data_IF_744362190572
#
_entry.id   IF_744362190572
#
_cell.length_a   1.000
_cell.length_b   1.000
_cell.length_c   1.000
_cell.angle_alpha   90.00
_cell.angle_beta   90.00
_cell.angle_gamma   90.00
#
_symmetry.space_group_name_H-M   'P 1'
#
loop_
_entity.id
_entity.type
_entity.pdbx_description
1 polymer ?
#
# COMPACT_ATOMS: atom_id res chain seq x y z
N UNK A 1 -17.37 3.30 -4.44
CA UNK A 1 -16.25 4.44 -3.99
C UNK A 1 -15.15 3.65 -4.24
N UNK A 2 -14.72 2.73 -3.32
CA UNK A 2 -13.71 2.01 -3.73
C UNK A 2 -12.75 1.63 -5.21
N UNK A 3 -13.63 0.91 -6.07
CA UNK A 3 -13.38 0.82 -7.66
C UNK A 3 -12.27 1.83 -8.34
N UNK A 4 -12.47 2.67 -7.68
CA UNK A 4 -12.36 4.02 -8.68
C UNK A 4 -10.93 4.24 -8.25
N UNK A 5 -10.48 4.33 -6.56
CA UNK A 5 -9.13 4.12 -6.01
C UNK A 5 -8.20 3.11 -6.76
N UNK A 6 -8.99 1.97 -6.97
CA UNK A 6 -7.56 0.86 -7.10
C UNK A 6 -7.40 1.09 -8.50
N UNK A 7 -8.28 1.14 -9.14
CA UNK A 7 -8.32 1.46 -11.08
C UNK A 7 -7.14 2.86 -10.83
N UNK A 8 -6.64 3.79 -10.38
CA UNK A 8 -5.83 4.46 -10.34
C UNK A 8 -4.58 3.89 -9.92
N UNK A 9 -4.74 3.54 -8.86
CA UNK A 9 -3.43 2.84 -8.58
C UNK A 9 -2.73 1.78 -9.60
N UNK A 10 -3.85 0.86 -10.16
CA UNK A 10 -3.23 -0.07 -10.95
C UNK A 10 -2.32 0.81 -12.77
N UNK A 11 -3.24 1.65 -12.74
CA UNK A 11 -2.66 2.49 -13.85
C UNK A 11 -1.22 3.50 -13.09
N UNK A 12 -1.33 4.09 -12.22
CA UNK A 12 -0.11 4.64 -12.10
C UNK A 12 1.01 3.83 -11.92
N UNK A 13 0.79 2.29 -11.10
CA UNK A 13 1.78 1.07 -11.19
C UNK A 13 2.40 0.60 -12.66
N UNK A 14 1.24 0.27 -13.72
CA UNK A 14 1.74 0.39 -15.09
C UNK A 14 2.45 1.31 -15.87
N UNK A 15 1.61 2.50 -15.55
CA UNK A 15 2.66 3.67 -16.37
C UNK A 15 3.89 4.11 -15.90
N UNK A 16 4.48 3.58 -14.61
CA UNK A 16 5.32 3.25 -14.25
C UNK A 16 6.36 1.88 -14.28
N UNK A 17 5.84 1.55 -15.07
CA UNK A 17 6.47 -0.11 -15.88
C UNK A 17 6.22 -1.26 -14.95
N UNK A 18 5.64 -0.94 -13.62
CA UNK A 18 5.37 -2.37 -13.21
C UNK A 18 4.70 -3.31 -13.98
N UNK A 19 5.68 -4.93 -13.92
CA UNK A 19 5.10 -5.71 -14.23
C UNK A 19 4.19 -6.60 -12.91
N UNK A 20 2.55 -6.76 -12.89
CA UNK A 20 2.21 -7.63 -12.30
C UNK A 20 1.72 -8.82 -12.49
N UNK A 21 2.30 -9.59 -11.95
CA UNK A 21 2.54 -11.45 -12.00
C UNK A 21 1.41 -11.88 -11.30
N UNK A 22 1.16 -11.33 -10.21
CA UNK A 22 -0.03 -12.09 -9.12
C UNK A 22 -1.20 -11.14 -8.91
N UNK A 23 -2.14 -10.70 -9.05
CA UNK A 23 -3.30 -10.17 -8.50
C UNK A 23 -4.70 -11.07 -7.65
N UNK A 24 -5.03 -10.46 -6.52
CA UNK A 24 -6.17 -11.11 -5.82
C UNK A 24 -6.90 -10.32 -5.40
N UNK A 25 -8.14 -10.30 -5.03
CA UNK A 25 -9.04 -9.70 -3.86
C UNK A 25 -9.05 -10.43 -3.16
N UNK A 26 -9.29 -10.16 -1.90
CA UNK A 26 -9.06 -10.93 -0.65
C UNK A 26 -9.98 -9.68 0.38
N UNK A 27 -10.40 -10.49 1.61
CA UNK A 27 -10.76 -9.68 2.78
C UNK A 27 -10.15 -10.08 4.04
N UNK A 28 -9.37 -8.80 4.82
CA UNK A 28 -7.99 -9.46 5.73
C UNK A 28 -8.80 -9.78 7.04
N UNK A 29 -8.45 -11.26 7.32
CA UNK A 29 -8.73 -11.85 9.09
C UNK A 29 -8.03 -11.50 9.32
N UNK A 30 -7.95 -11.78 10.57
CA UNK A 30 -6.98 -11.19 11.62
C UNK A 30 -5.90 -11.78 11.54
N UNK A 31 -5.79 -12.71 10.92
CA UNK A 31 -3.91 -13.77 11.11
C UNK A 31 -3.60 -13.13 9.16
N UNK A 32 -4.22 -12.91 8.64
CA UNK A 32 -4.06 -12.46 7.19
C UNK A 32 -3.30 -10.76 7.41
N UNK A 33 -4.71 -10.12 8.17
CA UNK A 33 -3.83 -8.80 8.35
C UNK A 33 -2.55 -8.77 9.73
N UNK A 34 -2.53 -9.98 10.66
CA UNK A 34 -1.53 -9.79 11.60
C UNK A 34 -0.53 -10.32 11.11
N UNK A 35 -0.35 -11.08 9.91
CA UNK A 35 1.42 -11.78 8.70
C UNK A 35 1.62 -10.58 8.11
N UNK A 36 0.40 -9.89 7.71
CA UNK A 36 1.48 -9.09 6.70
C UNK A 36 2.12 -7.64 7.90
N UNK A 37 1.15 -7.35 8.90
CA UNK A 37 1.95 -6.42 9.89
C UNK A 37 2.60 -6.60 10.50
N UNK A 38 3.18 -7.99 10.65
CA UNK A 38 4.48 -8.49 11.26
C UNK A 38 5.58 -8.15 11.82
N UNK A 39 5.79 -7.11 10.56
CA UNK A 39 7.21 -5.86 11.11
C UNK A 39 6.68 -4.70 11.44
N UNK A 40 5.57 -4.30 11.87
CA UNK A 40 5.18 -3.20 12.24
C UNK A 40 4.42 -3.04 13.86
N UNK A 41 4.53 -4.39 13.92
CA UNK A 41 3.84 -4.92 15.45
C UNK A 41 4.61 -4.06 16.60
N UNK A 42 5.22 -3.59 16.44
CA UNK A 42 5.91 -2.39 17.75
C UNK A 42 5.38 -0.94 17.56
N UNK A 43 4.85 -0.55 16.17
CA UNK A 43 4.31 0.76 15.89
C UNK A 43 2.64 1.13 16.27
N UNK A 44 3.40 2.32 17.21
CA UNK A 44 1.93 2.75 17.83
C UNK A 44 0.53 2.30 17.08
N UNK A 45 0.47 2.93 16.01
CA UNK A 45 -0.51 2.60 14.86
C UNK A 45 -0.92 1.46 14.38
N UNK A 46 0.12 0.17 15.15
CA UNK A 46 -0.28 -1.01 14.86
C UNK A 46 -1.54 -1.67 14.44
N UNK A 47 -2.46 -1.11 16.04
CA UNK A 47 -3.73 -1.93 15.76
C UNK A 47 -4.23 -1.16 15.50
N UNK A 48 -4.57 -0.34 15.40
CA UNK A 48 -5.29 1.14 14.70
C UNK A 48 -5.39 0.25 12.94
N UNK A 49 -4.09 -0.20 12.10
CA UNK A 49 -3.56 -0.16 10.82
C UNK A 49 -4.31 -1.21 10.38
N UNK A 50 -4.49 -2.62 11.77
CA UNK A 50 -5.13 -4.12 11.49
C UNK A 50 -6.29 -3.50 11.97
N UNK A 51 -7.02 -2.96 13.17
CA UNK A 51 -8.65 -2.78 12.78
C UNK A 51 -8.81 -1.94 11.36
N UNK A 52 -7.89 -1.64 10.73
CA UNK A 52 -8.56 -0.74 9.22
C UNK A 52 -8.20 -1.70 8.25
N UNK A 53 -7.60 -2.68 8.36
CA UNK A 53 -7.83 -4.08 7.36
C UNK A 53 -8.50 -4.44 7.09
N UNK A 54 -8.76 -5.12 8.80
CA UNK A 54 -10.13 -5.69 8.66
C UNK A 54 -11.90 -5.12 8.48
N UNK A 55 -11.93 -3.87 9.00
CA UNK A 55 -12.93 -2.84 8.24
C UNK A 55 -12.90 -2.72 7.05
N UNK A 56 -12.07 -2.99 6.19
CA UNK A 56 -12.36 -1.90 5.58
C UNK A 56 -12.77 -2.79 4.05
N UNK A 57 -13.38 -4.18 4.14
CA UNK A 57 -13.60 -4.77 3.31
C UNK A 57 -13.27 -5.37 2.26
N UNK A 58 -13.38 -5.38 1.05
CA UNK A 58 -12.45 -5.97 -0.17
C UNK A 58 -10.61 -5.20 -0.29
N UNK A 59 -9.94 -6.15 -0.54
CA UNK A 59 -8.62 -5.64 -0.76
C UNK A 59 -7.93 -6.03 -2.24
N UNK A 60 -7.33 -5.61 -2.91
CA UNK A 60 -6.37 -5.97 -3.45
C UNK A 60 -4.89 -6.14 -3.37
N UNK A 61 -4.95 -7.56 -3.08
CA UNK A 61 -3.29 -7.49 -2.90
C UNK A 61 -2.41 -7.79 -4.66
N UNK A 62 -1.09 -7.73 -4.55
CA UNK A 62 -0.68 -7.90 -5.66
C UNK A 62 1.27 -7.93 -5.58
N UNK A 63 1.37 -9.00 -6.77
CA UNK A 63 3.16 -9.18 -6.61
C UNK A 63 3.75 -8.32 -7.96
N UNK A 64 4.64 -7.36 -7.62
CA UNK A 64 5.04 -6.44 -8.91
C UNK A 64 6.17 -6.57 -8.70
N UNK A 65 6.54 -7.22 -10.37
CA UNK A 65 8.04 -7.33 -10.90
C UNK A 65 8.38 -6.27 -11.69
N UNK A 66 9.72 -5.50 -11.30
CA UNK A 66 10.36 -4.72 -11.72
C UNK A 66 11.88 -4.28 -11.50
N UNK A 67 12.82 -3.51 -12.47
CA UNK A 67 14.43 -3.65 -11.32
C UNK A 67 14.09 -2.16 -10.30
N UNK A 68 14.66 -2.22 -9.23
CA UNK A 68 14.93 -1.63 -8.27
C UNK A 68 13.10 -1.78 -7.47
N UNK A 69 12.59 -2.60 -7.63
CA UNK A 69 11.00 -2.36 -7.08
C UNK A 69 10.45 -1.85 -5.87
N UNK A 70 11.18 -2.12 -4.87
CA UNK A 70 10.79 -1.70 -3.52
C UNK A 70 10.77 -0.16 -3.72
N UNK A 71 12.51 0.39 -3.76
CA UNK A 71 12.66 1.50 -3.44
C UNK A 71 11.73 2.32 -4.60
N UNK A 72 12.06 1.85 -5.90
CA UNK A 72 10.65 2.75 -6.67
C UNK A 72 9.04 2.94 -6.30
N UNK A 73 9.00 1.89 -5.79
CA UNK A 73 7.34 2.03 -5.02
C UNK A 73 7.35 2.62 -3.76
N UNK A 74 8.46 2.30 -3.13
CA UNK A 74 8.49 3.93 -2.00
C UNK A 74 8.58 5.46 -2.46
N UNK A 75 9.06 5.52 -3.79
CA UNK A 75 9.21 6.49 -4.06
C UNK A 75 7.97 7.25 -5.20
N UNK A 76 7.09 6.02 -5.64
CA UNK A 76 5.79 6.45 -6.40
C UNK A 76 4.43 7.02 -4.98
N UNK A 77 5.02 5.80 -3.84
CA UNK A 77 3.78 6.18 -2.73
C UNK A 77 4.13 7.24 -2.28
N UNK A 78 5.31 7.66 -1.47
CA UNK A 78 5.19 8.99 -1.30
C UNK A 78 5.44 9.06 0.30
N UNK A 79 5.60 9.76 0.97
CA UNK A 79 5.55 9.59 2.49
C UNK A 79 4.15 9.73 2.88
N UNK A 80 3.94 8.87 3.95
CA UNK A 80 3.48 7.64 4.83
C UNK A 80 1.76 8.90 5.35
N UNK A 81 2.07 10.47 5.77
CA UNK A 81 1.44 11.01 6.04
C UNK A 81 0.77 12.09 4.74
N UNK A 82 -0.15 11.87 4.19
CA UNK A 82 -0.74 12.63 2.55
C UNK A 82 -0.14 14.28 2.72
N UNK A 83 -0.36 14.67 4.14
CA UNK A 83 0.00 16.07 4.07
C UNK A 83 1.26 16.52 4.04
N UNK A 84 2.04 15.70 4.46
CA UNK A 84 4.06 15.51 3.93
C UNK A 84 3.80 15.30 2.55
N UNK A 85 2.66 14.26 2.04
CA UNK A 85 3.24 14.35 0.24
C UNK A 85 2.28 14.99 -0.50
N UNK A 86 1.24 15.48 -0.22
CA UNK A 86 1.13 16.60 -1.13
C UNK A 86 2.09 17.86 -0.90
N UNK A 87 2.85 18.42 -0.26
CA UNK A 87 4.20 18.93 0.19
C UNK A 87 5.17 18.91 -0.72
N UNK A 88 5.37 17.79 -0.65
CA UNK A 88 6.92 17.13 -1.08
C UNK A 88 6.53 16.63 -2.73
N UNK A 89 5.80 15.75 -2.89
CA UNK A 89 5.49 15.03 -4.06
C UNK A 89 3.79 15.11 -4.35
N UNK A 90 2.88 16.10 -5.21
CA UNK A 90 1.79 16.22 -4.67
C UNK A 90 1.36 15.06 -5.76
N UNK A 91 2.63 14.64 -7.03
CA UNK A 91 1.83 12.91 -8.05
C UNK A 91 2.26 12.04 -7.06
N UNK A 92 2.32 11.87 -6.05
CA UNK A 92 2.47 10.36 -5.44
C UNK A 92 1.37 9.76 -5.07
N UNK A 93 1.35 8.36 -4.83
CA UNK A 93 -0.24 7.83 -4.62
C UNK A 93 -0.98 8.67 -3.15
N UNK A 94 0.05 8.60 -2.18
CA UNK A 94 -0.83 8.40 -0.94
C UNK A 94 -0.79 10.60 -1.24
N UNK A 95 -0.24 11.30 -1.84
CA UNK A 95 -0.73 12.55 -2.16
C UNK A 95 -2.03 12.47 -2.73
N UNK A 96 -2.35 11.56 -3.67
CA UNK A 96 -3.41 11.97 -5.07
C UNK A 96 -4.83 10.86 -3.65
N UNK A 97 -4.32 10.02 -3.27
CA UNK A 97 -5.38 9.08 -3.03
C UNK A 97 -5.53 8.71 -1.05
N UNK A 98 -4.48 9.60 -0.41
CA UNK A 98 -4.56 9.17 1.37
C UNK A 98 -5.25 10.00 1.40
N UNK A 99 -6.06 9.99 2.89
CA UNK A 99 -6.90 10.53 3.74
C UNK A 99 -5.88 10.94 5.19
N UNK A 100 -5.48 9.60 5.93
CA UNK A 100 -4.42 10.28 6.65
C UNK A 100 -3.51 8.87 6.99
N UNK A 101 -2.51 8.98 7.67
CA UNK A 101 -1.73 7.87 8.10
C UNK A 101 -2.16 6.57 7.78
N UNK A 102 -3.25 6.24 8.50
CA UNK A 102 -3.85 4.83 8.69
C UNK A 102 -4.09 4.29 7.16
N UNK A 103 -5.25 5.87 6.68
CA UNK A 103 -6.11 5.80 5.71
C UNK A 103 -5.75 6.07 4.16
N UNK A 104 -4.20 5.49 4.53
CA UNK A 104 -3.82 6.41 2.74
C UNK A 104 -3.80 5.58 1.74
N UNK A 105 -4.71 4.84 1.25
CA UNK A 105 -5.23 4.13 0.03
C UNK A 105 -4.15 2.78 -0.24
N UNK A 106 -2.86 2.68 0.42
CA UNK A 106 -1.92 1.71 -0.31
C UNK A 106 -0.43 1.57 0.54
N UNK A 107 -0.53 0.06 0.81
CA UNK A 107 0.20 -0.68 1.31
C UNK A 107 1.26 -1.27 0.69
N UNK A 108 2.47 -1.19 0.78
CA UNK A 108 3.59 -1.73 0.44
C UNK A 108 4.85 -2.62 1.42
N UNK A 109 6.00 -3.18 0.50
CA UNK A 109 6.68 -3.81 1.55
C UNK A 109 7.63 -3.26 2.12
N UNK A 110 8.50 -2.98 3.25
CA UNK A 110 9.38 -2.11 3.40
C UNK A 110 10.57 -2.49 2.76
N UNK A 111 10.81 -3.35 2.75
CA UNK A 111 12.36 -4.17 2.30
C UNK A 111 12.10 -5.34 1.30
N UNK A 112 13.38 -5.90 0.61
CA UNK A 112 13.23 -6.77 -0.29
C UNK A 112 12.84 -8.24 0.06
N UNK A 113 13.94 -8.14 1.24
CA UNK A 113 13.70 -9.82 2.57
C UNK A 113 11.81 -9.53 2.95
N UNK A 114 11.19 -8.44 2.92
CA UNK A 114 9.73 -8.47 3.71
C UNK A 114 9.10 -9.08 2.07
N UNK A 115 9.38 -8.37 1.52
CA UNK A 115 8.13 -8.50 -0.01
C UNK A 115 9.04 -9.85 -0.77
N UNK A 116 9.80 -10.62 -0.47
CA UNK A 116 10.22 -12.32 -0.67
C UNK A 116 9.68 -13.32 0.32
N UNK A 117 8.61 -12.87 1.05
CA UNK A 117 7.86 -14.00 2.08
C UNK A 117 6.83 -14.22 1.37
#
# INVERSE_FOLDING_TARGET
>A
MGLKTSTKILQILLSNGFTIINLRMLKFTDSIAEKLLEYEKSSPTYLELKTHLQSSGASIAMELVGENAVDRLKKIAGPKDPNVARKEDPSSIIALLGFDEVHNSFYYSPSVSVAAK
#
